data_IF_615978393037
#
_entry.id   IF_615978393037
#
_cell.length_a   1.000
_cell.length_b   1.000
_cell.length_c   1.000
_cell.angle_alpha   90.00
_cell.angle_beta   90.00
_cell.angle_gamma   90.00
#
_symmetry.space_group_name_H-M   'P 1'
#
loop_
_entity.id
_entity.type
_entity.pdbx_description
1 polymer ?
#
# COMPACT_ATOMS: atom_id res chain seq x y z
N UNK A 1 -7.46 -18.80 12.67
CA UNK A 1 -7.06 -17.75 13.91
C UNK A 1 -5.74 -17.18 13.38
N UNK A 2 -6.36 -15.93 13.02
CA UNK A 2 -5.47 -14.72 12.79
C UNK A 2 -4.04 -14.41 14.14
N UNK A 3 -2.99 -13.77 13.47
CA UNK A 3 -2.35 -13.37 14.87
C UNK A 3 -2.67 -12.30 15.47
N UNK A 4 -4.09 -11.58 15.18
CA UNK A 4 -4.27 -10.85 15.85
C UNK A 4 -5.49 -11.43 16.46
N UNK A 5 -5.73 -12.05 16.55
CA UNK A 5 -6.91 -13.14 17.24
C UNK A 5 -6.23 -13.48 18.76
N UNK A 6 -5.12 -14.46 18.63
CA UNK A 6 -3.76 -14.72 19.33
C UNK A 6 -3.47 -13.61 20.31
N UNK A 7 -2.92 -12.17 19.95
CA UNK A 7 -2.95 -11.16 20.34
C UNK A 7 -4.03 -10.74 21.34
N UNK A 8 -5.27 -10.80 20.91
CA UNK A 8 -6.38 -10.94 21.54
C UNK A 8 -6.82 -11.64 23.01
N UNK A 9 -6.10 -12.62 22.64
CA UNK A 9 -6.23 -13.72 23.64
C UNK A 9 -5.34 -13.73 24.96
N UNK A 10 -4.42 -12.41 24.66
CA UNK A 10 -3.27 -11.97 25.73
C UNK A 10 -4.38 -10.75 26.61
N UNK A 11 -4.96 -10.22 25.88
CA UNK A 11 -5.82 -8.42 26.17
C UNK A 11 -6.65 -9.15 27.63
N UNK A 12 -7.29 -10.33 27.88
CA UNK A 12 -8.21 -10.74 28.59
C UNK A 12 -8.00 -11.02 29.71
N UNK A 13 -6.72 -10.24 30.18
CA UNK A 13 -5.97 -10.33 31.81
C UNK A 13 -5.94 -9.21 32.24
N UNK A 14 -6.97 -8.62 31.85
CA UNK A 14 -7.11 -6.88 32.62
C UNK A 14 -7.72 -5.89 32.12
N UNK A 15 -8.63 -5.30 32.82
CA UNK A 15 -9.66 -4.35 32.90
C UNK A 15 -9.04 -3.16 32.74
N UNK A 16 -8.96 -2.65 31.52
CA UNK A 16 -7.97 -1.57 31.14
C UNK A 16 -9.22 -0.10 30.57
N UNK A 17 -8.86 0.64 31.48
CA UNK A 17 -9.69 1.58 31.08
C UNK A 17 -9.34 3.23 30.04
N UNK A 18 -9.98 3.03 28.59
CA UNK A 18 -9.95 3.34 27.55
C UNK A 18 -9.45 4.37 27.14
N UNK A 19 -8.60 5.45 28.22
CA UNK A 19 -7.64 6.57 27.97
C UNK A 19 -6.48 6.78 27.58
N UNK A 20 -5.60 5.96 28.00
CA UNK A 20 -4.11 5.60 27.90
C UNK A 20 -4.30 3.62 28.39
N UNK A 21 -4.43 3.11 27.17
CA UNK A 21 -3.42 1.16 26.75
C UNK A 21 -2.44 1.28 27.34
N UNK A 22 -1.55 0.42 28.27
CA UNK A 22 -0.36 0.66 28.94
C UNK A 22 0.32 -0.16 27.66
N UNK A 23 1.67 0.03 27.13
CA UNK A 23 1.78 -0.87 26.20
C UNK A 23 2.54 -1.76 26.27
N UNK A 24 2.22 -2.58 28.02
CA UNK A 24 2.11 -3.68 28.32
C UNK A 24 1.72 -4.69 27.89
N UNK A 25 0.73 -4.82 27.31
CA UNK A 25 0.13 -6.09 26.50
C UNK A 25 0.61 -6.34 24.63
N UNK A 26 1.12 -5.28 24.33
CA UNK A 26 1.84 -5.08 23.63
C UNK A 26 3.25 -5.78 23.01
N UNK A 27 4.18 -6.02 24.51
CA UNK A 27 5.20 -6.47 24.97
C UNK A 27 5.90 -7.82 25.16
N UNK A 28 6.25 -8.47 24.01
CA UNK A 28 6.93 -9.49 23.88
C UNK A 28 7.59 -10.28 24.14
N UNK A 29 7.75 -11.68 25.15
CA UNK A 29 8.98 -12.09 25.35
C UNK A 29 9.68 -12.40 24.32
N UNK A 30 10.85 -13.14 24.18
CA UNK A 30 11.70 -13.49 22.96
C UNK A 30 10.67 -14.86 22.82
N UNK A 31 10.76 -15.52 24.08
CA UNK A 31 10.04 -16.57 23.63
C UNK A 31 8.73 -16.85 23.46
N UNK A 32 7.81 -15.92 23.61
CA UNK A 32 6.70 -15.75 23.51
C UNK A 32 6.96 -15.57 21.46
N UNK A 33 7.41 -14.74 21.59
CA UNK A 33 7.57 -14.07 20.44
C UNK A 33 8.37 -15.60 19.37
N UNK A 34 8.61 -16.13 19.48
CA UNK A 34 9.12 -17.16 19.13
C UNK A 34 8.43 -18.72 19.02
N UNK A 35 7.43 -18.16 20.21
CA UNK A 35 6.07 -19.36 19.97
C UNK A 35 4.63 -19.19 18.61
N UNK A 36 4.61 -17.49 18.25
CA UNK A 36 4.02 -17.49 17.35
C UNK A 36 3.82 -17.57 15.96
N UNK A 37 2.66 -18.16 15.74
CA UNK A 37 2.69 -18.90 14.42
C UNK A 37 2.15 -17.55 13.62
N UNK A 38 3.45 -16.70 12.84
CA UNK A 38 2.78 -15.57 12.19
C UNK A 38 2.75 -16.58 10.73
N UNK A 39 1.57 -15.92 9.71
CA UNK A 39 1.92 -16.42 8.68
C UNK A 39 2.28 -15.97 7.74
N UNK A 40 2.91 -16.38 6.92
CA UNK A 40 4.04 -15.41 5.67
C UNK A 40 3.59 -14.73 5.30
N UNK A 41 3.90 -13.59 4.74
CA UNK A 41 3.73 -12.26 3.95
C UNK A 41 3.50 -12.76 2.20
N UNK A 42 2.00 -12.31 2.04
CA UNK A 42 2.15 -12.91 0.13
C UNK A 42 3.21 -11.81 -0.61
N UNK A 43 3.63 -12.35 -1.22
CA UNK A 43 4.54 -11.76 -2.66
C UNK A 43 3.73 -10.54 -3.46
N UNK A 44 3.59 -9.38 -3.26
CA UNK A 44 3.32 -8.59 -4.44
C UNK A 44 4.48 -8.29 -5.27
N UNK A 45 5.31 -7.96 -5.12
CA UNK A 45 6.60 -8.28 -6.33
C UNK A 45 7.43 -9.15 -5.64
N UNK A 46 7.74 -10.67 -6.88
CA UNK A 46 9.07 -11.09 -5.81
C UNK A 46 10.24 -11.47 -6.07
N UNK A 47 10.89 -11.19 -5.10
CA UNK A 47 10.45 -11.52 -3.96
C UNK A 47 10.44 -10.40 -2.47
N UNK A 48 10.84 -9.10 -3.46
CA UNK A 48 10.79 -7.89 -2.76
C UNK A 48 9.89 -7.41 -1.85
N UNK A 49 8.79 -7.33 -2.95
CA UNK A 49 8.13 -6.52 -1.90
C UNK A 49 6.52 -6.99 -1.70
N UNK A 50 6.38 -7.31 -0.03
CA UNK A 50 5.45 -8.39 0.46
C UNK A 50 4.31 -7.85 0.74
N UNK A 51 2.99 -7.91 0.55
CA UNK A 51 1.65 -7.46 1.72
C UNK A 51 2.46 -6.72 2.67
N UNK A 52 1.17 -5.83 3.62
CA UNK A 52 2.18 -4.78 4.15
C UNK A 52 3.36 -3.90 4.60
N UNK A 53 3.91 -4.10 3.26
CA UNK A 53 5.43 -3.35 3.37
C UNK A 53 5.12 -2.02 3.21
N UNK A 54 6.10 -1.14 3.36
CA UNK A 54 6.30 0.05 3.25
C UNK A 54 7.55 0.41 2.29
N UNK A 55 7.61 0.97 1.14
CA UNK A 55 8.56 1.27 0.45
C UNK A 55 8.74 2.66 0.20
N UNK A 56 10.21 3.12 -0.03
CA UNK A 56 10.59 4.67 -1.04
C UNK A 56 11.01 4.73 -2.29
N UNK A 57 10.90 5.55 -3.38
CA UNK A 57 11.71 5.53 -4.24
C UNK A 57 12.09 7.62 -3.96
N UNK A 58 13.57 7.29 -3.96
CA UNK A 58 14.11 8.51 -4.30
C UNK A 58 15.03 8.63 -5.25
N UNK A 59 15.21 9.55 -5.86
CA UNK A 59 16.11 10.00 -6.91
C UNK A 59 16.42 11.62 -7.07
N UNK A 60 16.82 11.87 -8.06
CA UNK A 60 16.75 13.33 -8.60
C UNK A 60 16.12 13.70 -9.16
N UNK A 61 15.58 14.84 -9.61
CA UNK A 61 14.68 15.65 -10.36
C UNK A 61 15.07 15.33 -11.66
N UNK A 62 14.01 14.79 -12.27
CA UNK A 62 14.28 14.50 -13.97
C UNK A 62 14.40 12.86 -14.16
N UNK A 63 14.21 12.31 -12.89
CA UNK A 63 15.31 11.06 -13.43
C UNK A 63 13.95 9.64 -14.09
N UNK A 64 12.59 10.19 -13.98
CA UNK A 64 11.28 9.30 -14.19
C UNK A 64 10.77 8.71 -12.91
N UNK A 65 10.97 9.19 -11.86
CA UNK A 65 10.01 8.64 -10.58
C UNK A 65 8.65 8.47 -11.01
N UNK A 66 8.42 9.59 -11.51
CA UNK A 66 6.54 9.28 -11.67
C UNK A 66 6.18 8.23 -12.81
N UNK A 67 7.35 7.89 -13.81
CA UNK A 67 7.24 6.72 -14.61
C UNK A 67 7.25 5.76 -14.21
N UNK A 68 8.17 5.59 -13.10
CA UNK A 68 8.72 4.59 -12.51
C UNK A 68 6.83 3.83 -11.37
N UNK A 69 6.79 4.86 -11.26
CA UNK A 69 5.34 4.77 -10.10
C UNK A 69 4.11 4.33 -11.04
N UNK A 70 3.89 4.58 -11.96
CA UNK A 70 3.12 5.07 -12.91
C UNK A 70 3.23 3.21 -13.90
N UNK A 71 3.85 3.18 -13.61
CA UNK A 71 4.60 1.83 -14.81
C UNK A 71 4.22 0.94 -13.37
N UNK A 72 4.79 0.81 -12.02
CA UNK A 72 4.47 0.12 -11.33
C UNK A 72 3.27 -0.22 -10.70
N UNK A 73 2.57 1.08 -10.95
CA UNK A 73 0.82 1.14 -10.46
C UNK A 73 0.01 0.21 -11.51
N UNK A 74 0.78 0.13 -13.07
CA UNK A 74 0.11 -0.28 -14.25
C UNK A 74 -0.08 -1.91 -14.01
N UNK A 75 1.12 -2.16 -13.97
CA UNK A 75 1.55 -3.61 -13.65
C UNK A 75 0.86 -4.48 -12.88
N UNK A 76 1.12 -3.50 -11.42
CA UNK A 76 0.41 -4.34 -10.49
C UNK A 76 -0.93 -4.60 -10.68
N UNK A 77 -1.52 -3.77 -10.96
CA UNK A 77 -3.41 -3.56 -11.73
C UNK A 77 -3.75 -4.70 -12.47
N UNK A 78 -2.31 -4.58 -13.49
CA UNK A 78 -2.94 -5.90 -14.92
C UNK A 78 -2.63 -7.39 -14.27
N UNK A 79 -1.04 -7.58 -13.85
CA UNK A 79 -1.20 -8.44 -12.95
C UNK A 79 -0.33 -9.73 -13.87
N UNK A 80 0.22 -11.17 -12.91
CA UNK A 80 0.76 -11.78 -14.20
C UNK A 80 1.58 -11.61 -14.99
N UNK A 81 2.56 -10.20 -14.80
CA UNK A 81 3.57 -10.37 -15.46
C UNK A 81 4.79 -10.15 -15.02
N UNK A 82 5.99 -9.29 -15.37
CA UNK A 82 7.13 -8.98 -14.82
C UNK A 82 7.19 -6.84 -14.33
N UNK A 83 7.92 -6.60 -13.47
CA UNK A 83 7.61 -5.31 -13.42
C UNK A 83 9.51 -5.29 -13.10
N UNK A 84 10.10 -5.10 -14.34
CA UNK A 84 11.59 -4.64 -14.34
C UNK A 84 11.95 -6.28 -14.76
N UNK A 85 12.46 -6.97 -14.01
CA UNK A 85 12.78 -8.23 -14.10
C UNK A 85 12.16 -9.01 -12.80
N UNK A 86 10.99 -8.83 -12.00
CA UNK A 86 10.41 -9.39 -11.04
C UNK A 86 9.03 -9.75 -11.14
N UNK A 87 8.90 -10.71 -10.78
CA UNK A 87 7.50 -11.19 -10.97
C UNK A 87 6.25 -10.59 -10.23
N UNK A 88 5.39 -10.49 -10.64
CA UNK A 88 4.10 -9.67 -10.34
C UNK A 88 3.11 -10.89 -10.20
N UNK A 89 3.16 -11.97 -9.20
CA UNK A 89 2.31 -13.36 -8.78
C UNK A 89 0.92 -12.72 -9.85
N UNK A 90 0.28 -11.90 -9.41
CA UNK A 90 -1.43 -11.97 -9.36
C UNK A 90 -1.57 -10.33 -9.55
N UNK A 91 -3.07 -10.10 -10.43
CA UNK A 91 -3.21 -8.65 -9.94
C UNK A 91 -3.86 -8.27 -8.52
N UNK A 92 -3.87 -6.62 -8.91
CA UNK A 92 -4.17 -6.12 -7.19
C UNK A 92 -5.13 -5.13 -7.58
N UNK A 93 -5.83 -4.51 -6.93
CA UNK A 93 -6.49 -3.78 -6.53
C UNK A 93 -5.61 -2.13 -6.53
N UNK A 94 -5.22 -1.16 -6.94
CA UNK A 94 -3.83 -0.47 -6.78
C UNK A 94 -4.93 1.10 -7.16
N UNK A 95 -4.66 2.05 -5.75
CA UNK A 95 -4.70 3.02 -5.41
C UNK A 95 -3.25 4.05 -5.85
N UNK A 96 -3.50 4.99 -7.34
CA UNK A 96 -2.04 5.96 -7.65
C UNK A 96 -3.02 7.13 -7.05
N UNK A 97 -2.13 8.22 -6.12
CA UNK A 97 -2.50 9.25 -5.97
C UNK A 97 -1.63 9.95 -6.66
N UNK A 98 -1.61 11.10 -6.67
CA UNK A 98 -0.83 12.12 -7.78
C UNK A 98 -0.47 13.50 -6.59
N UNK A 99 -0.19 14.16 -6.13
CA UNK A 99 -0.49 15.64 -5.69
C UNK A 99 0.04 16.49 -6.88
N UNK A 100 0.81 16.83 -7.65
CA UNK A 100 1.73 17.14 -8.29
C UNK A 100 1.15 17.36 -10.02
N UNK A 101 1.10 16.74 -10.58
CA UNK A 101 0.57 16.59 -11.99
C UNK A 101 -0.61 17.49 -12.11
N UNK A 102 -1.15 18.28 -13.53
CA UNK A 102 -1.74 18.72 -13.72
C UNK A 102 -2.80 16.89 -14.72
N UNK A 103 -4.22 17.18 -14.40
CA UNK A 103 -4.98 16.17 -14.72
C UNK A 103 -4.79 15.78 -16.16
N UNK A 104 -5.02 16.48 -17.63
CA UNK A 104 -4.15 16.42 -18.24
C UNK A 104 -2.75 15.88 -18.74
N UNK A 105 -1.56 16.08 -18.03
CA UNK A 105 -0.33 15.71 -18.26
C UNK A 105 -0.59 14.09 -17.71
N UNK A 106 -1.45 13.78 -16.31
CA UNK A 106 -1.59 12.74 -16.07
C UNK A 106 -2.54 11.44 -17.00
N UNK A 107 -3.45 11.98 -17.72
CA UNK A 107 -4.60 11.10 -19.07
C UNK A 107 -3.23 11.13 -19.84
N UNK A 108 -2.40 11.93 -20.39
CA UNK A 108 -1.27 11.66 -21.37
C UNK A 108 -0.35 10.76 -21.38
N UNK A 109 0.17 10.70 -20.09
CA UNK A 109 1.09 9.64 -19.63
C UNK A 109 0.25 8.29 -19.70
N UNK A 110 -0.79 8.25 -19.10
CA UNK A 110 -1.05 6.83 -18.57
C UNK A 110 -1.70 6.08 -20.17
N UNK A 111 -1.94 6.75 -20.94
CA UNK A 111 -2.40 6.67 -21.87
C UNK A 111 -0.96 6.15 -22.77
N UNK A 112 0.11 6.96 -22.70
CA UNK A 112 1.64 6.91 -23.76
C UNK A 112 2.09 5.58 -23.05
N UNK A 113 1.64 4.93 -21.37
CA UNK A 113 2.08 3.79 -20.98
C UNK A 113 2.05 2.63 -21.50
N UNK A 114 0.48 2.80 -21.64
CA UNK A 114 -0.46 1.37 -22.14
C UNK A 114 -1.50 1.30 -22.94
N UNK A 115 -2.16 0.79 -23.63
CA UNK A 115 -3.56 0.81 -24.28
C UNK A 115 -4.71 0.20 -23.30
N UNK A 116 -3.87 -0.90 -22.03
CA UNK A 116 -4.98 -1.57 -21.25
C UNK A 116 -5.14 -0.11 -20.52
N UNK A 117 -6.65 -0.45 -19.84
CA UNK A 117 -7.38 0.04 -19.13
C UNK A 117 -7.61 -0.55 -17.62
N UNK A 118 -6.85 -1.35 -16.85
CA UNK A 118 -6.99 -2.49 -15.69
C UNK A 118 -7.91 -1.46 -15.07
N UNK A 119 -9.50 -2.43 -14.51
CA UNK A 119 -10.91 -1.43 -13.76
C UNK A 119 -10.58 -1.74 -12.47
N UNK A 120 -8.91 -2.46 -12.15
CA UNK A 120 -8.62 -1.92 -10.93
C UNK A 120 -7.58 -1.37 -10.14
N UNK A 121 -7.36 -0.46 -11.38
CA UNK A 121 -6.46 0.74 -11.04
C UNK A 121 -6.90 2.04 -11.24
N UNK A 122 -7.14 2.51 -9.47
CA UNK A 122 -8.11 3.99 -9.38
C UNK A 122 -7.33 4.46 -9.41
N UNK A 123 -7.27 6.28 -9.95
CA UNK A 123 -6.37 7.43 -9.58
C UNK A 123 -7.20 7.94 -8.68
N UNK A 124 -6.23 9.06 -7.90
CA UNK A 124 -6.86 10.24 -6.93
C UNK A 124 -5.51 11.27 -7.27
N UNK A 125 -5.92 11.95 -8.45
CA UNK A 125 -5.71 13.19 -8.92
C UNK A 125 -5.82 14.42 -7.82
N UNK A 126 -4.88 15.36 -7.25
CA UNK A 126 -5.10 16.34 -6.57
C UNK A 126 -6.20 17.72 -7.44
N UNK A 127 -5.99 17.74 -8.67
CA UNK A 127 -7.27 18.82 -9.07
C UNK A 127 -8.20 18.56 -9.19
N UNK A 128 -8.75 16.90 -8.53
CA UNK A 128 -10.29 16.42 -8.41
C UNK A 128 -10.62 17.27 -7.07
N UNK A 129 -9.36 17.19 -6.25
CA UNK A 129 -9.83 17.45 -4.90
C UNK A 129 -9.78 18.89 -4.55
N UNK A 130 -8.88 19.80 -5.23
CA UNK A 130 -9.20 21.77 -5.07
C UNK A 130 -10.69 22.06 -5.80
N UNK A 131 -11.55 21.17 -7.38
CA UNK A 131 -12.70 21.30 -7.05
C UNK A 131 -13.95 21.09 -5.71
N UNK A 132 -13.64 20.00 -5.22
CA UNK A 132 -14.33 19.80 -4.11
C UNK A 132 -13.93 20.51 -2.96
N UNK A 133 -13.12 21.00 -3.05
CA UNK A 133 -12.64 21.65 -1.53
C UNK A 133 -12.01 21.15 -0.40
N UNK A 134 -12.02 19.95 -0.32
CA UNK A 134 -11.67 18.80 0.59
C UNK A 134 -10.04 18.87 0.73
N UNK A 135 -9.36 19.03 1.56
CA UNK A 135 -7.99 18.66 1.96
C UNK A 135 -8.00 16.95 1.85
N UNK A 136 -7.01 16.82 1.76
CA UNK A 136 -6.51 14.89 1.45
C UNK A 136 -6.17 14.74 2.60
N UNK A 137 -6.91 14.08 3.65
CA UNK A 137 -6.76 13.48 5.16
C UNK A 137 -6.70 12.37 4.06
N UNK A 138 -5.22 11.37 4.88
CA UNK A 138 -4.94 10.21 3.84
C UNK A 138 -6.08 9.31 4.81
N UNK A 139 -6.34 9.32 6.24
CA UNK A 139 -7.55 8.67 7.11
C UNK A 139 -8.57 8.87 6.58
N UNK A 140 -9.38 9.78 5.91
CA UNK A 140 -10.67 9.79 4.96
C UNK A 140 -10.97 8.96 3.50
N UNK A 141 -9.33 8.20 3.51
CA UNK A 141 -9.50 7.40 2.23
C UNK A 141 -9.36 6.13 2.48
N UNK A 142 -9.11 5.42 3.65
CA UNK A 142 -8.76 4.40 4.48
C UNK A 142 -10.22 3.68 4.89
N UNK A 143 -11.66 4.03 5.07
CA UNK A 143 -12.31 4.14 6.07
C UNK A 143 -13.49 3.62 4.48
#
# INVERSE_FOLDING_TARGET
>A
MSALEQLDGVRERGVIDKKREPLRPYILTTEDLVKLEIPTRKAIISPWLLEGSLGWVFAKRGIGKTWFAMNLAMTLATGGGTFLSYKVPRRRNVLFIDGEMALADLKERFAALSNAQPENLFLLPSDSLFQTSMPLAIDEIID
#
